data_IF_860972541122
#
_entry.id   IF_860972541122
#
_cell.length_a   1.000
_cell.length_b   1.000
_cell.length_c   1.000
_cell.angle_alpha   90.00
_cell.angle_beta   90.00
_cell.angle_gamma   90.00
#
_symmetry.space_group_name_H-M   'P 1'
#
loop_
_entity.id
_entity.type
_entity.pdbx_description
1 polymer ?
#
# COMPACT_ATOMS: atom_id res chain seq x y z
N UNK A 1 -3.29 22.64 1.71
CA UNK A 1 -3.32 22.22 -0.13
C UNK A 1 -1.52 22.20 0.03
N UNK A 2 -0.81 21.26 0.04
CA UNK A 2 0.71 21.49 -0.07
C UNK A 2 0.97 21.53 -1.69
N UNK A 3 1.41 22.70 -1.66
CA UNK A 3 1.58 22.97 -3.33
C UNK A 3 2.77 22.60 -3.53
N UNK A 4 3.19 21.00 -4.41
CA UNK A 4 4.13 20.21 -4.70
C UNK A 4 4.95 20.66 -5.69
N UNK A 5 5.55 21.21 -6.12
CA UNK A 5 6.10 21.10 -7.71
C UNK A 5 5.62 19.97 -8.59
N UNK A 6 5.38 19.69 -9.72
CA UNK A 6 4.80 17.98 -10.17
C UNK A 6 6.27 18.18 -10.62
N UNK A 7 7.51 18.75 -10.97
CA UNK A 7 8.38 18.79 -11.86
C UNK A 7 9.82 18.83 -10.58
N UNK A 8 9.29 18.84 -9.81
CA UNK A 8 10.85 18.92 -8.43
C UNK A 8 11.10 17.03 -8.86
N UNK A 9 12.53 16.76 -9.47
CA UNK A 9 12.94 16.05 -9.76
C UNK A 9 13.95 15.31 -8.68
N UNK A 10 13.33 14.69 -7.73
CA UNK A 10 14.23 14.52 -6.38
C UNK A 10 15.58 13.83 -6.56
N UNK A 11 16.51 14.05 -6.20
CA UNK A 11 17.75 13.38 -6.34
C UNK A 11 17.34 12.06 -5.70
N UNK A 12 18.19 11.17 -6.36
CA UNK A 12 17.84 9.61 -5.73
C UNK A 12 18.58 9.56 -4.00
N UNK A 13 19.54 10.30 -3.70
CA UNK A 13 20.01 10.53 -2.64
C UNK A 13 19.00 10.75 -1.81
N UNK A 14 18.38 11.68 -1.70
CA UNK A 14 17.02 12.22 -0.84
C UNK A 14 15.70 11.33 -0.92
N UNK A 15 16.17 10.75 -1.75
CA UNK A 15 14.93 9.61 -1.98
C UNK A 15 14.92 8.68 -0.92
N UNK A 16 16.53 8.10 -1.08
CA UNK A 16 16.89 6.99 -0.21
C UNK A 16 17.03 7.33 1.11
N UNK A 17 17.38 8.88 1.38
CA UNK A 17 17.14 9.06 3.20
C UNK A 17 15.86 9.69 3.54
N UNK A 18 14.90 9.77 2.61
CA UNK A 18 13.20 9.86 3.12
C UNK A 18 12.95 7.98 3.28
N UNK A 19 13.36 7.36 2.26
CA UNK A 19 13.08 5.77 3.10
C UNK A 19 13.83 5.31 4.11
N UNK A 20 14.99 5.83 4.42
CA UNK A 20 15.60 5.48 5.74
C UNK A 20 14.58 6.06 7.00
N UNK A 21 14.42 7.19 7.06
CA UNK A 21 13.67 7.43 8.39
C UNK A 21 12.55 7.49 8.41
N UNK A 22 11.73 6.82 6.94
CA UNK A 22 10.76 6.34 7.55
C UNK A 22 10.52 4.98 8.04
N UNK A 23 11.50 3.95 7.72
CA UNK A 23 12.10 2.66 8.03
C UNK A 23 12.53 3.17 9.75
N UNK A 24 13.21 4.01 9.89
CA UNK A 24 13.76 4.26 11.64
C UNK A 24 12.45 4.70 12.12
N UNK A 25 11.54 5.50 11.66
CA UNK A 25 10.29 5.75 12.57
C UNK A 25 9.52 4.45 12.38
N UNK A 26 8.90 3.95 11.72
CA UNK A 26 7.94 2.38 12.02
C UNK A 26 9.23 1.73 12.49
N UNK A 27 10.32 0.60 12.95
CA UNK A 27 10.58 0.36 13.74
C UNK A 27 10.30 1.02 15.37
N UNK A 28 10.92 2.49 15.41
CA UNK A 28 10.20 2.87 16.66
C UNK A 28 9.12 3.19 17.24
N UNK A 29 8.36 3.15 16.50
CA UNK A 29 6.59 3.08 16.49
C UNK A 29 6.57 1.28 17.20
N UNK A 30 6.76 0.37 16.53
CA UNK A 30 6.58 -0.93 16.96
C UNK A 30 6.95 -2.04 18.65
N UNK A 31 7.93 -0.97 18.79
CA UNK A 31 8.75 -0.57 20.28
C UNK A 31 8.07 0.63 21.21
N UNK A 32 6.49 0.11 21.94
CA UNK A 32 5.93 0.91 22.78
C UNK A 32 5.50 0.06 24.00
N UNK A 33 5.50 1.12 24.82
CA UNK A 33 4.65 0.65 25.89
C UNK A 33 3.69 0.97 26.74
N UNK A 34 2.42 0.20 26.77
CA UNK A 34 0.94 1.01 27.51
C UNK A 34 1.08 0.38 28.51
N UNK A 35 0.79 1.58 30.03
CA UNK A 35 0.06 0.78 31.22
C UNK A 35 1.36 -0.20 31.52
N UNK A 36 2.67 -0.17 31.04
CA UNK A 36 3.68 -1.07 31.40
C UNK A 36 3.78 -2.55 30.40
N UNK A 37 2.96 -2.54 29.70
CA UNK A 37 2.50 -3.43 28.96
C UNK A 37 2.97 -3.31 27.63
N UNK A 38 3.98 -4.72 26.70
CA UNK A 38 4.22 -4.34 25.72
C UNK A 38 2.99 -4.55 24.75
N UNK A 39 3.35 -3.38 23.97
CA UNK A 39 1.94 -3.47 22.75
C UNK A 39 3.09 -2.59 21.52
N UNK A 40 2.09 -3.41 20.58
CA UNK A 40 2.78 -3.21 18.99
C UNK A 40 1.47 -2.52 18.43
N UNK A 41 2.61 -1.19 18.00
CA UNK A 41 1.24 -0.26 16.87
C UNK A 41 1.47 -0.79 15.90
N UNK A 42 0.21 -1.09 15.33
CA UNK A 42 0.11 -1.52 13.64
C UNK A 42 0.29 -0.68 12.86
N UNK A 43 1.51 -0.98 11.73
CA UNK A 43 1.24 -0.41 10.48
C UNK A 43 0.94 -0.69 9.75
N UNK A 44 0.14 -0.37 8.64
CA UNK A 44 0.08 -0.46 6.88
C UNK A 44 0.89 0.64 6.06
N UNK A 45 0.99 0.21 5.13
CA UNK A 45 1.82 1.00 3.80
C UNK A 45 -0.13 0.71 2.90
N UNK A 46 0.22 2.45 2.43
CA UNK A 46 -1.04 2.19 0.91
C UNK A 46 0.27 2.96 0.13
N UNK A 47 -0.13 2.14 -0.63
CA UNK A 47 0.14 2.77 -2.36
C UNK A 47 -0.53 2.70 -2.97
N UNK A 48 -0.55 3.92 -3.00
CA UNK A 48 -1.47 5.07 -3.74
C UNK A 48 -0.64 5.45 -5.15
N UNK A 49 -0.84 5.01 -6.76
CA UNK A 49 0.19 4.99 -7.84
C UNK A 49 1.53 4.54 -7.68
N UNK A 50 2.16 5.88 -7.82
CA UNK A 50 3.67 5.81 -7.83
C UNK A 50 4.60 5.40 -8.96
N UNK A 51 5.87 5.37 -9.14
CA UNK A 51 6.98 5.07 -10.08
C UNK A 51 7.77 4.31 -9.55
N UNK A 52 8.85 3.54 -10.57
CA UNK A 52 9.72 2.29 -10.35
C UNK A 52 10.14 2.32 -8.98
N UNK A 53 10.51 3.38 -8.50
CA UNK A 53 11.32 3.80 -7.47
C UNK A 53 10.32 3.68 -6.31
N UNK A 54 8.89 3.26 -6.07
CA UNK A 54 8.22 3.12 -5.00
C UNK A 54 8.21 1.23 -4.93
N UNK A 55 8.67 0.71 -5.95
CA UNK A 55 8.50 -0.73 -5.66
C UNK A 55 9.51 -1.13 -4.55
N UNK A 56 10.71 -0.45 -4.76
CA UNK A 56 11.40 -0.77 -3.82
C UNK A 56 11.34 -0.33 -1.90
N UNK A 57 10.14 0.66 -1.99
CA UNK A 57 9.58 1.15 -0.72
C UNK A 57 8.56 -0.15 -0.51
N UNK A 58 7.56 -0.13 -1.44
CA UNK A 58 6.89 -1.66 -0.68
C UNK A 58 7.86 -3.20 -0.25
N UNK A 59 8.59 -3.51 -1.27
CA UNK A 59 9.86 -4.55 -1.09
C UNK A 59 10.03 -4.19 0.47
N UNK A 60 10.45 -3.29 0.90
CA UNK A 60 10.96 -3.31 2.26
C UNK A 60 10.01 -3.03 3.28
N UNK A 61 8.79 -2.42 2.70
CA UNK A 61 7.18 -2.83 4.02
C UNK A 61 7.23 -4.36 4.19
N UNK A 62 7.25 -4.93 2.86
CA UNK A 62 6.82 -6.53 3.35
C UNK A 62 7.87 -7.32 3.72
N UNK A 63 9.08 -7.24 3.28
CA UNK A 63 10.03 -7.69 4.45
C UNK A 63 10.01 -7.26 5.83
N UNK A 64 9.55 -6.78 6.26
CA UNK A 64 9.38 -6.13 7.70
C UNK A 64 8.33 -6.52 8.17
N UNK A 65 7.41 -7.59 7.48
CA UNK A 65 5.98 -8.03 7.96
C UNK A 65 4.58 -6.77 7.88
N UNK A 66 5.07 -4.90 7.15
CA UNK A 66 4.09 -4.64 7.02
C UNK A 66 3.27 -4.97 5.67
N UNK A 67 2.33 -4.69 6.20
CA UNK A 67 0.99 -5.36 5.23
C UNK A 67 1.00 -4.36 4.02
N UNK A 68 0.86 -4.41 2.34
CA UNK A 68 0.81 -3.20 2.06
C UNK A 68 -0.73 -3.01 1.05
N UNK A 69 -1.20 -2.13 1.11
CA UNK A 69 -2.72 -1.95 0.69
C UNK A 69 -2.22 -1.38 -0.94
N UNK A 70 -2.65 -2.17 -2.05
CA UNK A 70 -2.09 -1.05 -3.43
C UNK A 70 -3.63 -0.91 -3.62
N UNK A 71 -3.84 0.16 -4.57
CA UNK A 71 -5.09 1.10 -4.78
C UNK A 71 -5.09 0.90 -6.23
N UNK A 72 -6.36 0.56 -6.93
CA UNK A 72 -5.84 0.45 -8.01
C UNK A 72 -7.10 1.46 -8.73
N UNK A 73 -6.61 1.65 -10.29
CA UNK A 73 -6.91 2.76 -11.41
C UNK A 73 -6.50 4.00 -10.92
N UNK A 74 -5.24 3.50 -10.81
CA UNK A 74 -4.26 5.22 -10.23
C UNK A 74 -3.28 5.31 -11.94
N UNK A 75 -3.34 4.39 -12.69
CA UNK A 75 -2.42 4.32 -14.04
C UNK A 75 -1.00 4.24 -13.60
N UNK A 76 -0.70 3.40 -12.10
CA UNK A 76 0.81 3.78 -11.94
C UNK A 76 1.09 2.50 -11.44
N UNK A 77 2.27 2.62 -10.43
CA UNK A 77 3.04 1.22 -10.21
C UNK A 77 2.16 0.60 -9.47
N UNK A 78 0.89 0.74 -8.79
CA UNK A 78 0.06 0.23 -7.86
C UNK A 78 -0.56 -0.74 -8.96
N UNK A 79 -1.09 -0.54 -9.99
CA UNK A 79 -1.76 -1.12 -11.08
C UNK A 79 -1.08 -2.44 -11.76
N UNK A 80 0.14 -1.75 -12.00
CA UNK A 80 1.35 -2.71 -12.22
C UNK A 80 1.64 -3.70 -11.55
N UNK A 81 2.02 -3.48 -10.07
CA UNK A 81 2.03 -4.58 -8.80
C UNK A 81 0.64 -5.55 -8.88
N UNK A 82 -0.97 -4.96 -8.96
CA UNK A 82 -1.98 -5.96 -8.85
C UNK A 82 -1.80 -6.39 -9.64
N UNK A 83 -1.19 -5.90 -11.21
CA UNK A 83 -1.63 -7.02 -12.57
C UNK A 83 -0.83 -7.99 -12.32
N UNK A 84 0.96 -7.95 -11.79
CA UNK A 84 1.48 -9.03 -11.77
C UNK A 84 0.95 -9.70 -10.87
N UNK A 85 0.40 -9.33 -9.77
CA UNK A 85 0.15 -9.96 -8.67
C UNK A 85 -1.18 -11.41 -9.16
N UNK A 86 -1.72 -10.89 -9.64
CA UNK A 86 -3.21 -11.14 -10.84
C UNK A 86 -2.73 -12.24 -11.42
N UNK A 87 -1.79 -12.20 -12.51
CA UNK A 87 -1.33 -13.09 -13.36
C UNK A 87 -0.11 -13.89 -12.16
N UNK A 88 0.51 -14.58 -11.80
CA UNK A 88 1.12 -14.53 -11.11
C UNK A 88 0.22 -15.80 -10.05
N UNK A 89 -0.69 -15.27 -9.54
CA UNK A 89 -1.34 -16.24 -8.05
C UNK A 89 -3.38 -16.30 -8.70
N UNK A 90 -3.38 -16.15 -10.21
CA UNK A 90 -4.82 -16.34 -10.84
C UNK A 90 -5.79 -15.93 -10.52
N UNK A 91 -7.14 -14.99 -11.10
CA UNK A 91 -8.30 -15.02 -10.75
C UNK A 91 -8.96 -15.73 -9.84
N UNK A 92 -8.60 -16.58 -9.40
CA UNK A 92 -9.31 -17.86 -8.41
C UNK A 92 -9.41 -16.83 -7.23
N UNK A 93 -8.59 -16.29 -6.88
CA UNK A 93 -9.17 -15.41 -5.31
C UNK A 93 -9.39 -14.19 -5.57
N UNK A 94 -9.90 -13.13 -6.73
CA UNK A 94 -10.46 -12.34 -6.85
C UNK A 94 -12.06 -12.36 -7.62
N UNK A 95 -12.36 -13.19 -7.48
CA UNK A 95 -14.25 -13.47 -8.13
C UNK A 95 -14.87 -12.77 -6.68
N UNK A 96 -14.19 -11.81 -5.81
CA UNK A 96 -15.67 -11.73 -4.54
C UNK A 96 -16.29 -10.72 -5.46
N UNK A 97 -15.57 -9.27 -6.10
CA UNK A 97 -15.94 -8.05 -6.26
C UNK A 97 -17.10 -8.22 -7.39
N UNK A 98 -17.07 -8.98 -8.46
CA UNK A 98 -18.42 -9.48 -8.98
C UNK A 98 -19.53 -9.57 -8.44
N UNK A 99 -18.90 -11.07 -7.96
CA UNK A 99 -20.23 -11.54 -6.87
C UNK A 99 -20.74 -10.42 -5.49
N UNK A 100 -19.88 -9.41 -5.33
CA UNK A 100 -20.72 -8.27 -4.58
C UNK A 100 -21.51 -7.37 -5.32
N UNK A 101 -21.20 -6.71 -6.79
CA UNK A 101 -21.65 -5.73 -6.89
C UNK A 101 -23.73 -6.54 -7.64
N UNK A 102 -23.33 -8.14 -8.20
CA UNK A 102 -24.53 -8.70 -8.46
C UNK A 102 -25.59 -8.99 -7.39
N UNK A 103 -25.00 -9.11 -6.09
CA UNK A 103 -25.45 -9.27 -4.80
C UNK A 103 -26.21 -7.99 -4.78
N UNK A 104 -25.59 -6.86 -4.60
CA UNK A 104 -26.29 -5.52 -4.43
C UNK A 104 -27.15 -5.07 -5.44
N UNK A 105 -26.92 -5.42 -6.75
CA UNK A 105 -28.17 -5.15 -7.49
C UNK A 105 -29.32 -6.12 -7.58
N UNK A 106 -29.33 -7.45 -7.02
CA UNK A 106 -30.27 -8.40 -6.70
C UNK A 106 -31.43 -7.96 -6.07
N UNK A 107 -30.75 -7.30 -4.91
CA UNK A 107 -31.51 -6.45 -3.55
C UNK A 107 -32.16 -5.43 -3.77
N UNK A 108 -31.88 -4.58 -5.09
CA UNK A 108 -32.78 -3.09 -5.40
C UNK A 108 -33.90 -3.53 -6.25
N UNK A 109 -34.27 -4.75 -6.32
CA UNK A 109 -35.46 -5.05 -7.64
C UNK A 109 -36.39 -5.96 -6.62
N UNK A 110 -36.49 -6.43 -5.38
CA UNK A 110 -36.99 -7.28 -4.58
C UNK A 110 -37.68 -6.28 -3.52
N UNK A 111 -38.32 -4.88 -3.67
CA UNK A 111 -38.64 -3.74 -2.47
C UNK A 111 -40.45 -3.41 -3.69
#
# INVERSE_FOLDING_TARGET
MFNVDPHSVYPQDDVDRLLRLRTEFEENLQINTKYGQPYVIPIVQILIGGNISSITSVCTAIRRKIPVIAITGTSGVADLIVHEYRYLYGENQIRSEDEYENARQQHQFND
#
